data_IF_078369184852
#
_entry.id   IF_078369184852
#
_cell.length_a   1.000
_cell.length_b   1.000
_cell.length_c   1.000
_cell.angle_alpha   90.00
_cell.angle_beta   90.00
_cell.angle_gamma   90.00
#
_symmetry.space_group_name_H-M   'P 1'
#
loop_
_entity.id
_entity.type
_entity.pdbx_description
1 polymer ?
#
# COMPACT_ATOMS: atom_id res chain seq x y z
N UNK A 1 -21.74 9.98 -30.99
CA UNK A 1 -20.31 9.61 -31.07
C UNK A 1 -19.46 9.82 -30.03
N UNK A 2 -19.21 11.19 -29.46
CA UNK A 2 -18.31 11.63 -29.06
C UNK A 2 -18.58 11.41 -27.25
N UNK A 3 -19.88 11.48 -27.15
CA UNK A 3 -20.61 11.47 -25.72
C UNK A 3 -20.25 9.98 -25.41
N UNK A 4 -19.98 9.03 -26.04
CA UNK A 4 -19.71 7.73 -25.49
C UNK A 4 -17.70 7.23 -25.62
N UNK A 5 -17.24 8.11 -25.81
CA UNK A 5 -15.81 8.42 -26.07
C UNK A 5 -15.30 9.19 -24.89
N UNK A 6 -16.12 10.00 -24.33
CA UNK A 6 -16.08 11.33 -23.59
C UNK A 6 -16.35 10.37 -22.40
N UNK A 7 -17.07 9.34 -22.14
CA UNK A 7 -17.63 8.48 -20.89
C UNK A 7 -17.04 7.32 -20.72
N UNK A 8 -15.98 6.97 -21.87
CA UNK A 8 -15.13 5.88 -21.65
C UNK A 8 -13.68 6.06 -21.19
N UNK A 9 -13.36 7.40 -21.75
CA UNK A 9 -12.07 8.05 -21.15
C UNK A 9 -12.63 8.33 -20.24
N UNK A 10 -13.47 8.92 -18.88
CA UNK A 10 -14.05 9.33 -17.79
C UNK A 10 -14.16 7.53 -16.65
N UNK A 11 -14.68 6.48 -17.47
CA UNK A 11 -14.30 5.32 -16.57
C UNK A 11 -13.36 4.62 -16.36
N UNK A 12 -12.16 5.15 -17.77
CA UNK A 12 -10.92 4.76 -17.41
C UNK A 12 -10.12 5.81 -16.38
N UNK A 13 -10.06 6.64 -16.45
CA UNK A 13 -9.58 8.04 -15.70
C UNK A 13 -10.10 8.01 -13.93
N UNK A 14 -11.29 6.99 -14.07
CA UNK A 14 -11.93 6.80 -12.29
C UNK A 14 -11.13 5.48 -12.30
N UNK A 15 -11.13 4.45 -12.84
CA UNK A 15 -10.41 3.25 -12.31
C UNK A 15 -8.87 3.32 -12.59
N UNK A 16 -8.14 4.20 -13.24
CA UNK A 16 -7.21 4.40 -12.68
C UNK A 16 -6.29 5.39 -11.78
N UNK A 17 -7.27 6.31 -11.32
CA UNK A 17 -7.06 6.54 -10.05
C UNK A 17 -7.64 6.05 -8.57
N UNK A 18 -8.07 5.33 -8.75
CA UNK A 18 -8.46 4.39 -7.92
C UNK A 18 -7.77 3.09 -7.33
N UNK A 19 -6.84 2.60 -8.59
CA UNK A 19 -5.67 2.02 -8.57
C UNK A 19 -4.67 2.48 -7.81
N UNK A 20 -4.41 4.09 -7.60
CA UNK A 20 -3.01 4.59 -7.45
C UNK A 20 -3.84 5.16 -6.11
N UNK A 21 -4.72 5.20 -5.07
CA UNK A 21 -5.02 5.39 -4.22
C UNK A 21 -5.02 4.33 -3.61
N UNK A 22 -4.93 2.94 -3.82
CA UNK A 22 -4.69 1.78 -2.96
C UNK A 22 -3.28 1.57 -3.02
N UNK A 23 -2.25 2.04 -3.33
CA UNK A 23 -1.32 1.74 -3.34
C UNK A 23 -0.47 2.10 -1.57
N UNK A 24 -0.40 1.38 -0.89
CA UNK A 24 0.42 1.94 0.40
C UNK A 24 1.45 1.90 -0.04
N UNK A 25 2.77 2.58 0.66
CA UNK A 25 3.65 3.33 0.93
C UNK A 25 4.68 3.59 2.40
N UNK A 26 5.97 3.05 1.78
CA UNK A 26 6.95 2.99 2.60
C UNK A 26 8.57 4.09 2.33
N UNK A 27 9.30 4.75 3.41
CA UNK A 27 10.04 5.25 3.36
C UNK A 27 11.31 4.68 4.31
N UNK A 28 12.43 5.00 3.71
CA UNK A 28 13.63 4.92 4.09
C UNK A 28 14.16 4.79 5.20
N UNK A 29 14.39 4.47 6.62
CA UNK A 29 15.29 5.34 7.43
C UNK A 29 16.12 4.51 8.06
N UNK A 30 17.12 5.35 9.11
CA UNK A 30 18.75 4.36 9.67
C UNK A 30 18.18 2.83 10.26
N UNK A 31 18.62 1.96 9.27
CA UNK A 31 18.41 0.55 9.84
C UNK A 31 17.37 -0.22 8.71
N UNK A 32 16.25 0.74 8.47
CA UNK A 32 15.19 0.04 7.49
C UNK A 32 14.33 0.75 6.99
N UNK A 33 13.06 -0.17 6.36
CA UNK A 33 11.79 0.85 6.59
C UNK A 33 10.60 0.93 7.16
N UNK A 34 9.80 1.97 7.02
CA UNK A 34 9.03 2.47 7.82
C UNK A 34 7.70 2.76 6.78
N UNK A 35 6.40 2.56 7.72
CA UNK A 35 5.03 3.05 6.46
C UNK A 35 4.90 4.39 6.67
N UNK A 36 4.48 4.76 5.88
CA UNK A 36 3.98 6.55 5.65
C UNK A 36 3.04 6.36 4.91
N UNK A 37 2.13 5.06 4.50
CA UNK A 37 1.14 5.39 4.17
C UNK A 37 0.64 3.93 4.39
N UNK A 38 -0.67 3.59 4.97
CA UNK A 38 -1.09 2.61 5.52
C UNK A 38 -2.03 1.49 3.98
N UNK A 39 -2.05 0.18 4.51
CA UNK A 39 -2.76 -0.46 3.23
C UNK A 39 -4.39 0.12 3.11
N UNK A 40 -5.02 -0.17 2.01
CA UNK A 40 -6.76 -0.18 2.16
C UNK A 40 -6.93 -1.65 2.79
N UNK A 41 -8.43 -0.61 3.46
CA UNK A 41 -8.82 -2.70 4.69
C UNK A 41 -8.94 -3.53 3.41
N UNK A 42 -8.42 -4.53 4.34
CA UNK A 42 -8.99 -5.97 3.33
C UNK A 42 -7.44 -6.13 3.11
N UNK A 43 -6.33 -5.04 3.22
CA UNK A 43 -4.91 -5.96 2.09
C UNK A 43 -4.06 -5.29 3.84
N UNK A 44 -2.52 -5.80 3.25
CA UNK A 44 -1.70 -5.80 3.86
C UNK A 44 -0.57 -4.79 3.06
N UNK A 45 0.24 -3.89 3.59
CA UNK A 45 1.65 -3.33 2.93
C UNK A 45 2.61 -3.70 3.30
N UNK A 46 3.23 -4.67 2.68
CA UNK A 46 4.81 -5.14 3.12
C UNK A 46 5.92 -3.71 2.12
N UNK A 47 6.38 -3.68 3.08
CA UNK A 47 7.85 -2.77 2.67
C UNK A 47 8.83 -3.65 2.53
N UNK A 48 9.59 -3.27 1.08
CA UNK A 48 10.80 -4.09 0.56
C UNK A 48 11.75 -2.71 0.77
N UNK A 49 13.27 -2.39 1.14
CA UNK A 49 14.24 -2.02 0.79
C UNK A 49 14.64 -2.55 -0.86
N UNK A 50 15.00 -1.44 -1.36
CA UNK A 50 15.47 -1.66 -2.44
C UNK A 50 16.39 -1.18 -3.24
N UNK A 51 16.85 -1.22 -1.95
CA UNK A 51 18.67 -0.84 -2.69
C UNK A 51 18.60 1.00 -2.31
N UNK A 52 19.61 1.12 -2.22
CA UNK A 52 20.31 3.05 -2.69
C UNK A 52 19.12 3.79 -1.23
N UNK A 53 19.78 3.15 -0.37
CA UNK A 53 18.64 4.04 1.02
C UNK A 53 17.53 4.27 0.62
N UNK A 54 16.51 3.12 -0.37
CA UNK A 54 15.29 3.43 -0.79
C UNK A 54 13.84 2.11 -0.30
N UNK A 55 13.21 2.94 0.01
CA UNK A 55 12.31 1.87 0.01
C UNK A 55 11.05 2.01 -0.80
N UNK A 56 10.09 1.01 -0.53
CA UNK A 56 8.88 0.94 -1.22
C UNK A 56 7.78 0.08 -0.66
N UNK A 57 6.08 0.47 -0.83
CA UNK A 57 5.03 -0.15 -0.07
C UNK A 57 5.20 -1.47 -1.47
N UNK A 58 4.60 -2.12 -0.66
CA UNK A 58 3.95 -3.26 -1.90
C UNK A 58 2.51 -4.05 -1.21
N UNK A 59 1.30 -3.58 -1.68
CA UNK A 59 -0.24 -3.95 -1.49
C UNK A 59 0.02 -5.64 -1.70
N UNK A 60 -0.60 -6.41 -0.54
CA UNK A 60 -0.81 -7.41 -0.55
C UNK A 60 -1.92 -8.16 -0.15
N UNK A 61 -2.58 -9.22 -0.09
CA UNK A 61 -3.41 -9.55 0.95
C UNK A 61 -2.76 -9.94 2.49
N UNK A 62 -3.86 -9.62 2.92
CA UNK A 62 -3.80 -10.23 4.50
C UNK A 62 -3.49 -11.48 4.22
N UNK A 63 -2.68 -12.47 5.37
CA UNK A 63 -2.80 -13.61 5.85
C UNK A 63 -3.92 -13.96 6.53
N UNK A 64 -4.36 -13.42 7.17
CA UNK A 64 -5.51 -13.50 7.91
C UNK A 64 -6.72 -12.07 7.78
N UNK A 65 -8.05 -12.68 7.35
CA UNK A 65 -8.77 -11.54 6.66
C UNK A 65 -10.02 -10.83 8.15
N UNK A 66 -9.88 -12.08 9.07
CA UNK A 66 -10.24 -11.38 10.40
C UNK A 66 -9.43 -10.32 11.44
N UNK A 67 -7.72 -10.24 10.94
CA UNK A 67 -7.33 -9.51 12.04
C UNK A 67 -7.67 -8.10 12.15
N UNK A 68 -7.37 -7.61 12.99
CA UNK A 68 -7.66 -5.79 13.18
C UNK A 68 -6.60 -5.20 12.07
N UNK A 69 -5.64 -5.49 12.39
CA UNK A 69 -4.49 -4.66 11.05
C UNK A 69 -5.14 -4.93 9.87
N UNK A 70 -5.80 -6.02 9.02
CA UNK A 70 -6.56 -6.25 8.34
C UNK A 70 -7.63 -5.38 8.04
N UNK A 71 -8.30 -5.57 8.89
CA UNK A 71 -9.76 -4.96 8.61
C UNK A 71 -9.42 -3.18 8.71
N UNK A 72 -8.40 -2.56 9.80
CA UNK A 72 -7.85 -1.56 10.00
C UNK A 72 -6.70 -1.45 10.07
N UNK A 73 -5.91 -1.07 8.44
CA UNK A 73 -4.75 -1.25 8.60
C UNK A 73 -4.13 0.28 9.07
N UNK A 74 -3.02 0.55 9.88
CA UNK A 74 -2.21 1.69 10.19
C UNK A 74 -0.77 1.51 9.90
N UNK A 75 -0.08 2.43 10.09
CA UNK A 75 1.43 2.55 9.61
C UNK A 75 2.17 1.79 10.82
N UNK A 76 1.63 1.41 11.91
CA UNK A 76 2.69 0.98 12.96
C UNK A 76 3.56 -0.47 12.27
N UNK A 77 4.94 -0.34 13.69
CA UNK A 77 5.85 -2.27 13.11
C UNK A 77 5.14 -2.93 13.43
N UNK A 78 3.91 -3.33 14.23
CA UNK A 78 3.25 -4.33 14.37
C UNK A 78 2.16 -4.71 12.58
N UNK A 79 1.71 -3.74 12.05
CA UNK A 79 1.27 -3.47 11.00
C UNK A 79 2.27 -4.26 9.79
N UNK A 80 3.52 -3.62 10.11
CA UNK A 80 4.60 -4.16 8.71
C UNK A 80 5.15 -5.02 8.90
N UNK A 81 5.34 -5.71 10.30
CA UNK A 81 5.42 -7.05 10.66
C UNK A 81 4.42 -8.02 10.20
N UNK A 82 3.06 -7.82 10.35
CA UNK A 82 2.28 -8.55 9.92
C UNK A 82 1.71 -8.56 8.55
N UNK A 83 2.47 -8.02 7.32
CA UNK A 83 2.76 -8.09 6.35
C UNK A 83 3.85 -8.83 5.86
N UNK A 84 5.00 -8.96 6.72
CA UNK A 84 6.33 -9.78 6.35
C UNK A 84 6.91 -8.95 5.62
N UNK A 85 7.10 -7.35 6.02
CA UNK A 85 7.98 -6.92 5.20
C UNK A 85 8.72 -5.93 6.29
N UNK A 86 9.74 -5.43 5.79
CA UNK A 86 11.13 -4.36 6.63
C UNK A 86 10.51 -3.31 7.10
N UNK A 87 11.28 -3.65 8.42
CA UNK A 87 10.69 -2.87 9.39
C UNK A 87 11.79 -2.20 10.71
N UNK A 88 12.58 -2.11 9.81
CA UNK A 88 14.09 -2.14 10.43
C UNK A 88 14.28 -0.17 10.92
N UNK A 89 12.99 0.32 10.09
CA UNK A 89 13.09 2.05 9.86
C UNK A 89 12.18 2.38 11.25
N UNK A 90 11.74 1.43 12.05
CA UNK A 90 10.66 2.00 13.09
C UNK A 90 11.31 2.19 14.51
#
# INVERSE_FOLDING_TARGET
MEKMKVLALACIVLAALFEVTSACDCNYHSGGCAMVRPASPGKACKCVYRGFWTCRGRTVGCRDQNHHLCRNPDTSKAACRFANGDCGGY
#
